data_IF_573457244221
#
_entry.id   IF_573457244221
#
_cell.length_a   1.000
_cell.length_b   1.000
_cell.length_c   1.000
_cell.angle_alpha   90.00
_cell.angle_beta   90.00
_cell.angle_gamma   90.00
#
_symmetry.space_group_name_H-M   'P 1'
#
loop_
_entity.id
_entity.type
_entity.pdbx_description
1 polymer ?
#
# COMPACT_ATOMS: atom_id res chain seq x y z
N UNK A 1 16.31 -14.20 0.58
CA UNK A 1 15.45 -13.19 1.41
C UNK A 1 15.62 -11.83 0.83
N UNK A 2 15.03 -10.82 0.48
CA UNK A 2 15.09 -9.82 0.33
C UNK A 2 16.36 -8.83 0.62
N UNK A 3 17.46 -8.89 -0.24
CA UNK A 3 18.29 -7.53 0.39
C UNK A 3 18.46 -6.47 1.60
N UNK A 4 16.73 -5.96 1.07
CA UNK A 4 16.21 -4.69 1.93
C UNK A 4 15.49 -5.39 3.08
N UNK A 5 15.43 -4.40 3.78
CA UNK A 5 14.38 -4.74 4.81
C UNK A 5 13.25 -3.19 5.10
N UNK A 6 11.97 -3.48 5.07
CA UNK A 6 11.32 -2.24 5.23
C UNK A 6 10.06 -2.55 6.51
N UNK A 7 10.10 -1.55 6.98
CA UNK A 7 9.61 -1.33 8.34
C UNK A 7 8.59 -0.45 8.28
N UNK A 8 7.53 -0.73 8.86
CA UNK A 8 6.64 0.39 9.42
C UNK A 8 6.13 0.36 10.85
N UNK A 9 6.19 1.56 11.71
CA UNK A 9 5.69 1.39 13.09
C UNK A 9 5.30 3.21 13.42
N UNK A 10 4.43 3.06 14.78
CA UNK A 10 3.56 4.17 15.49
C UNK A 10 4.77 4.96 16.49
N UNK A 11 5.06 6.13 16.26
CA UNK A 11 5.73 6.89 17.35
C UNK A 11 4.67 7.98 17.43
N UNK A 12 4.63 8.49 18.61
CA UNK A 12 3.63 9.75 19.07
C UNK A 12 2.68 10.47 17.98
N UNK A 13 1.47 9.03 18.03
CA UNK A 13 0.83 9.27 17.05
C UNK A 13 0.87 9.03 15.39
N UNK A 14 2.27 9.49 15.24
CA UNK A 14 2.68 9.07 13.68
C UNK A 14 3.35 8.23 13.22
N UNK A 15 2.94 7.91 12.05
CA UNK A 15 3.60 6.63 11.88
C UNK A 15 4.52 6.64 10.69
N UNK A 16 5.86 5.94 10.65
CA UNK A 16 7.04 6.05 10.09
C UNK A 16 7.40 4.96 9.42
N UNK A 17 7.95 4.77 8.07
CA UNK A 17 8.65 3.53 7.84
C UNK A 17 10.26 4.04 7.42
N UNK A 18 11.05 2.71 7.70
CA UNK A 18 12.49 2.82 7.18
C UNK A 18 12.57 1.47 6.74
N UNK A 19 13.36 1.67 5.90
CA UNK A 19 13.98 0.72 5.07
C UNK A 19 15.44 0.39 4.87
N UNK A 20 15.88 -0.66 5.11
CA UNK A 20 17.53 -0.51 5.01
C UNK A 20 17.90 -1.73 4.20
N UNK A 21 18.92 -1.55 3.36
CA UNK A 21 19.78 -2.47 2.32
C UNK A 21 20.59 -3.42 3.24
N UNK A 22 20.03 -4.73 3.33
CA UNK A 22 20.85 -6.08 3.58
C UNK A 22 22.22 -5.79 3.20
N UNK A 23 22.70 -5.21 2.76
CA UNK A 23 24.10 -5.09 2.38
C UNK A 23 24.67 -4.20 2.74
N UNK A 24 24.54 -2.60 3.34
CA UNK A 24 24.56 -1.70 4.20
C UNK A 24 23.58 -1.35 5.29
N UNK A 25 24.22 -1.76 6.02
CA UNK A 25 22.84 -2.09 7.34
C UNK A 25 23.34 -0.47 7.92
N UNK A 26 24.46 0.26 7.60
CA UNK A 26 24.75 1.40 8.27
C UNK A 26 23.36 2.68 7.74
N UNK A 27 22.79 2.44 6.46
CA UNK A 27 21.87 3.41 5.79
C UNK A 27 20.73 3.15 6.02
N UNK A 28 20.31 3.35 6.97
CA UNK A 28 18.79 3.08 7.28
C UNK A 28 18.31 4.51 6.85
N UNK A 29 17.11 4.93 5.63
CA UNK A 29 16.42 5.48 5.58
C UNK A 29 15.10 5.73 6.04
N UNK A 30 14.95 6.79 7.08
CA UNK A 30 13.47 6.92 7.75
C UNK A 30 12.89 8.06 7.52
N UNK A 31 11.24 7.88 6.98
CA UNK A 31 10.59 8.71 6.53
C UNK A 31 9.09 8.58 7.38
N UNK A 32 8.23 10.20 7.17
CA UNK A 32 7.40 9.96 7.61
C UNK A 32 5.78 8.98 6.92
N UNK A 33 5.31 8.74 7.54
CA UNK A 33 4.20 8.07 6.94
C UNK A 33 2.97 8.85 6.95
N UNK A 34 2.29 9.60 6.05
CA UNK A 34 0.93 10.44 6.28
C UNK A 34 0.06 9.98 6.71
N UNK A 35 -0.62 9.08 7.33
CA UNK A 35 -1.59 8.28 7.30
C UNK A 35 -2.51 9.04 8.56
N UNK A 36 -3.63 9.15 8.32
CA UNK A 36 -4.58 8.27 6.88
C UNK A 36 -4.45 9.06 5.52
N UNK A 37 -3.82 10.38 5.67
CA UNK A 37 -3.75 10.86 4.37
C UNK A 37 -3.48 9.99 2.97
N UNK A 38 -2.38 9.48 3.28
CA UNK A 38 -1.79 8.58 1.80
C UNK A 38 -3.04 7.29 1.91
N UNK A 39 -3.86 7.13 2.42
CA UNK A 39 -4.69 6.36 2.40
C UNK A 39 -5.76 6.82 1.41
N UNK A 40 -6.54 7.93 1.72
CA UNK A 40 -7.26 9.03 1.15
C UNK A 40 -6.67 9.80 -0.29
N UNK A 41 -5.31 9.28 -0.39
CA UNK A 41 -4.93 10.03 -1.79
C UNK A 41 -4.60 9.16 -2.53
N UNK A 42 -4.52 7.64 -2.33
CA UNK A 42 -4.82 6.59 -2.80
C UNK A 42 -6.39 5.98 -3.18
N UNK A 43 -7.62 6.57 -2.96
CA UNK A 43 -8.18 6.33 -2.63
C UNK A 43 -9.18 7.20 -4.09
N UNK A 44 -8.49 8.18 -4.73
CA UNK A 44 -8.59 9.01 -5.35
C UNK A 44 -7.81 8.91 -6.32
N UNK A 45 -7.04 8.27 -6.15
CA UNK A 45 -5.80 8.42 -7.50
C UNK A 45 -6.55 8.04 -8.52
N UNK A 46 -5.90 8.19 -9.93
CA UNK A 46 -6.36 8.07 -11.27
C UNK A 46 -5.38 6.70 -11.73
N UNK A 47 -6.80 5.66 -11.62
CA UNK A 47 -6.38 4.53 -12.14
C UNK A 47 -5.88 4.28 -13.76
N UNK A 48 -6.47 5.38 -14.87
CA UNK A 48 -6.10 4.65 -16.03
C UNK A 48 -4.72 5.30 -16.13
N UNK A 49 -3.75 6.25 -15.22
CA UNK A 49 -2.65 6.72 -14.88
C UNK A 49 -1.73 5.62 -14.76
N UNK A 50 -2.11 5.09 -13.99
CA UNK A 50 -1.46 3.78 -13.23
C UNK A 50 -1.62 2.91 -14.68
N UNK A 51 -2.72 2.21 -15.33
CA UNK A 51 -2.76 1.27 -15.88
C UNK A 51 -1.72 1.66 -17.27
N UNK A 52 -1.68 3.12 -17.64
CA UNK A 52 -0.41 3.05 -18.50
C UNK A 52 0.42 3.72 -18.03
N UNK A 53 1.22 3.62 -17.57
CA UNK A 53 2.30 3.41 -16.48
C UNK A 53 2.86 1.94 -16.67
N UNK A 54 1.90 1.01 -15.69
CA UNK A 54 2.18 -0.37 -15.41
C UNK A 54 2.55 -0.99 -17.23
N UNK A 55 1.36 -1.05 -18.12
CA UNK A 55 1.33 -1.45 -19.21
C UNK A 55 2.83 -1.07 -20.26
N UNK A 56 3.05 -0.02 -20.03
CA UNK A 56 4.39 0.24 -20.21
C UNK A 56 6.01 -0.67 -19.95
N UNK A 57 5.68 -1.01 -18.47
CA UNK A 57 6.20 -1.57 -18.00
C UNK A 57 6.16 -3.49 -18.45
N UNK A 58 4.66 -3.50 -18.22
CA UNK A 58 4.92 -4.86 -18.72
C UNK A 58 5.66 -5.03 -20.49
N UNK A 59 5.22 -4.40 -21.31
CA UNK A 59 5.90 -4.39 -22.44
C UNK A 59 7.38 -4.68 -22.73
N UNK A 60 8.06 -3.57 -21.95
CA UNK A 60 8.99 -3.59 -21.67
C UNK A 60 9.63 -5.12 -20.73
N UNK A 61 9.16 -5.37 -19.91
CA UNK A 61 9.53 -6.65 -19.51
C UNK A 61 9.15 -7.59 -20.15
N UNK A 62 8.33 -8.10 -21.26
CA UNK A 62 8.38 -8.72 -22.18
C UNK A 62 9.41 -8.62 -23.17
N UNK A 63 9.53 -7.46 -23.88
CA UNK A 63 10.39 -7.41 -24.65
C UNK A 63 12.22 -7.67 -23.88
N UNK A 64 12.44 -7.83 -22.61
CA UNK A 64 13.41 -8.40 -21.91
C UNK A 64 13.35 -9.78 -22.08
N UNK A 65 12.56 -10.59 -21.87
CA UNK A 65 12.42 -11.60 -21.79
C UNK A 65 12.44 -12.27 -23.02
N UNK A 66 12.29 -11.71 -24.39
CA UNK A 66 12.14 -12.45 -25.63
C UNK A 66 14.09 -11.98 -26.25
N UNK A 67 14.18 -10.70 -26.13
CA UNK A 67 16.09 -10.12 -26.40
C UNK A 67 16.85 -10.29 -25.59
N UNK A 68 16.85 -9.89 -24.14
CA UNK A 68 17.34 -10.60 -22.98
C UNK A 68 18.08 -8.68 -22.92
N UNK A 69 17.58 -7.58 -23.74
CA UNK A 69 18.33 -6.63 -23.45
C UNK A 69 18.16 -6.01 -21.84
N UNK A 70 19.24 -5.35 -21.76
CA UNK A 70 19.16 -4.47 -20.49
C UNK A 70 18.32 -3.28 -20.59
N UNK A 71 18.66 -2.56 -21.85
CA UNK A 71 17.59 -1.26 -21.89
C UNK A 71 16.44 -1.43 -21.41
N UNK A 72 15.75 -3.02 -21.59
CA UNK A 72 14.44 -2.82 -21.82
C UNK A 72 13.96 -2.91 -20.25
N UNK A 73 15.27 -3.29 -19.29
CA UNK A 73 14.54 -3.09 -17.43
C UNK A 73 14.72 -1.59 -17.04
N UNK A 74 15.86 -0.73 -17.95
CA UNK A 74 15.47 0.60 -18.11
C UNK A 74 14.33 1.13 -17.62
N UNK A 75 13.43 0.54 -18.29
CA UNK A 75 11.88 1.53 -19.09
C UNK A 75 11.76 1.19 -17.54
N UNK A 76 11.20 -0.19 -17.05
CA UNK A 76 10.85 -0.70 -15.71
C UNK A 76 11.10 -0.21 -14.62
N UNK A 77 12.46 0.34 -14.46
CA UNK A 77 13.24 1.27 -13.21
C UNK A 77 12.04 2.25 -13.29
N UNK A 78 12.64 3.39 -14.62
CA UNK A 78 11.73 4.51 -14.66
C UNK A 78 10.42 4.43 -14.30
N UNK A 79 9.72 3.45 -14.84
CA UNK A 79 8.00 3.07 -14.04
C UNK A 79 7.77 3.28 -12.89
N UNK A 80 8.70 2.27 -12.42
CA UNK A 80 8.83 2.29 -10.96
C UNK A 80 9.06 3.36 -9.56
N UNK A 81 10.05 4.27 -10.60
CA UNK A 81 10.41 5.43 -9.86
C UNK A 81 9.04 6.60 -10.10
N UNK A 82 8.51 6.83 -11.29
CA UNK A 82 7.23 7.03 -11.75
C UNK A 82 6.30 7.11 -10.49
N UNK A 83 6.12 5.88 -10.53
CA UNK A 83 4.69 5.51 -9.74
C UNK A 83 5.48 5.62 -7.75
N UNK A 84 6.64 5.78 -7.62
CA UNK A 84 6.59 6.17 -6.34
C UNK A 84 6.70 7.51 -6.37
N UNK A 85 6.98 7.99 -7.04
CA UNK A 85 7.06 9.68 -6.81
C UNK A 85 5.52 9.84 -7.29
N UNK A 86 4.89 9.32 -7.03
CA UNK A 86 3.18 9.71 -7.37
C UNK A 86 2.29 9.39 -5.79
N UNK A 87 2.83 8.25 -5.36
CA UNK A 87 2.44 7.97 -4.20
C UNK A 87 3.23 7.15 -3.24
N UNK A 88 3.20 7.15 -1.94
CA UNK A 88 4.08 6.59 -0.86
C UNK A 88 4.21 5.19 -0.89
N UNK A 89 3.04 4.14 -1.26
CA UNK A 89 2.33 2.94 -1.60
C UNK A 89 3.53 2.46 -2.09
N UNK A 90 4.27 2.77 -3.29
CA UNK A 90 4.74 2.43 -4.63
C UNK A 90 5.89 2.38 -3.79
N UNK A 91 6.69 2.97 -2.91
CA UNK A 91 8.17 3.09 -2.68
C UNK A 91 8.25 1.26 -1.99
N UNK A 92 7.74 0.67 -1.58
CA UNK A 92 7.48 -0.44 -1.31
C UNK A 92 7.53 -1.39 -2.49
N UNK A 93 6.90 -1.09 -3.66
CA UNK A 93 6.95 -1.81 -4.93
C UNK A 93 8.48 -1.68 -5.54
N UNK A 94 9.00 -0.24 -5.19
CA UNK A 94 9.76 0.23 -6.45
C UNK A 94 11.41 -0.55 -5.88
N UNK A 95 11.33 -0.44 -4.26
CA UNK A 95 12.61 -0.90 -3.88
C UNK A 95 12.25 -2.63 -3.70
N UNK A 96 11.37 -3.42 -4.12
CA UNK A 96 11.45 -5.07 -3.86
C UNK A 96 11.98 -4.82 -5.28
N UNK A 97 11.05 -4.40 -6.60
CA UNK A 97 12.36 -4.79 -7.67
C UNK A 97 13.22 -3.65 -8.31
N UNK A 98 13.93 -3.23 -7.48
CA UNK A 98 15.08 -2.60 -7.62
C UNK A 98 15.79 -3.53 -7.38
N UNK A 99 15.88 -4.60 -6.09
CA UNK A 99 16.81 -5.60 -5.67
C UNK A 99 16.39 -6.58 -6.64
N UNK A 100 14.98 -7.30 -7.65
CA UNK A 100 15.13 -8.17 -8.55
C UNK A 100 15.73 -7.43 -9.72
N UNK A 101 15.69 -6.46 -10.27
CA UNK A 101 16.35 -5.89 -11.07
C UNK A 101 18.04 -5.60 -11.06
N UNK A 102 18.52 -5.47 -10.02
CA UNK A 102 20.37 -5.72 -9.32
C UNK A 102 20.38 -7.34 -9.62
N UNK A 103 19.57 -8.28 -9.28
CA UNK A 103 19.68 -9.67 -9.31
C UNK A 103 19.65 -10.03 -10.69
N UNK A 104 18.97 -9.37 -11.44
CA UNK A 104 19.26 -10.26 -12.87
C UNK A 104 20.34 -9.49 -13.53
N UNK A 105 21.27 -8.76 -13.24
CA UNK A 105 22.22 -8.15 -13.40
C UNK A 105 23.48 -9.03 -13.41
N UNK A 106 23.08 -10.06 -12.87
CA UNK A 106 24.00 -10.81 -11.97
C UNK A 106 24.31 -12.41 -12.44
N UNK A 107 23.02 -12.51 -13.24
CA UNK A 107 22.58 -13.85 -13.44
C UNK A 107 22.17 -14.23 -15.11
N UNK A 108 22.81 -15.74 -15.13
CA UNK A 108 22.00 -15.99 -16.47
C UNK A 108 20.39 -15.77 -16.71
N UNK A 109 19.88 -15.92 -18.66
CA UNK A 109 18.83 -15.75 -18.66
C UNK A 109 18.31 -16.57 -18.48
N UNK A 110 18.21 -17.73 -18.22
CA UNK A 110 17.78 -18.99 -18.11
C UNK A 110 17.44 -19.14 -16.09
N UNK A 111 17.63 -17.85 -15.28
CA UNK A 111 17.44 -17.68 -14.16
C UNK A 111 16.53 -16.61 -13.51
N UNK A 112 16.68 -15.95 -14.47
CA UNK A 112 15.51 -14.51 -15.05
C UNK A 112 14.38 -14.49 -14.58
N UNK A 113 13.60 -15.81 -15.08
CA UNK A 113 12.03 -16.18 -14.74
C UNK A 113 11.94 -16.21 -13.39
N UNK A 114 13.07 -16.94 -12.36
CA UNK A 114 13.37 -17.37 -11.19
C UNK A 114 13.05 -15.69 -10.35
N UNK A 115 13.86 -15.04 -10.64
CA UNK A 115 14.23 -13.55 -10.28
C UNK A 115 12.88 -12.67 -10.23
N UNK A 116 12.19 -12.79 -11.54
CA UNK A 116 11.21 -11.60 -11.67
C UNK A 116 10.17 -12.72 -11.71
N UNK A 117 8.89 -11.84 -10.98
CA UNK A 117 7.58 -12.08 -11.01
C UNK A 117 6.77 -12.81 -12.42
N UNK A 118 6.69 -13.96 -12.85
CA UNK A 118 5.74 -14.10 -14.22
C UNK A 118 4.47 -13.45 -13.90
N UNK A 119 3.87 -12.50 -13.06
CA UNK A 119 2.72 -11.55 -12.90
C UNK A 119 3.16 -10.66 -13.33
N UNK A 120 1.84 -9.91 -14.03
CA UNK A 120 2.34 -8.50 -15.06
C UNK A 120 1.69 -7.63 -13.85
N UNK A 121 3.09 -6.80 -13.90
CA UNK A 121 2.92 -5.57 -13.34
C UNK A 121 1.14 -5.25 -13.37
N UNK A 122 0.94 -4.86 -14.92
CA UNK A 122 -0.56 -4.18 -14.53
C UNK A 122 -2.01 -4.67 -13.83
N UNK A 123 -1.46 -5.63 -13.50
CA UNK A 123 -2.35 -5.94 -12.29
C UNK A 123 -2.52 -5.18 -11.12
N UNK A 124 -1.11 -4.72 -10.94
CA UNK A 124 -1.07 -3.65 -10.25
C UNK A 124 -2.21 -2.71 -9.75
N UNK A 125 -2.45 -1.92 -11.09
CA UNK A 125 -3.64 -1.06 -11.27
C UNK A 125 -5.10 -1.65 -11.03
N UNK A 126 -4.92 -2.80 -11.45
CA UNK A 126 -6.42 -3.22 -11.55
C UNK A 126 -7.19 -3.82 -9.68
N UNK A 127 -5.93 -3.92 -8.60
CA UNK A 127 -6.32 -4.80 -7.61
C UNK A 127 -6.38 -3.13 -7.40
N UNK A 128 -5.56 -2.11 -7.18
CA UNK A 128 -5.82 -0.90 -6.93
C UNK A 128 -7.35 -0.22 -6.73
N UNK A 129 -7.84 -0.26 -8.39
CA UNK A 129 -9.19 -0.08 -8.61
C UNK A 129 -10.10 -0.77 -7.55
N UNK A 130 -10.01 -2.23 -7.60
CA UNK A 130 -10.58 -2.63 -6.86
C UNK A 130 -10.44 -2.81 -5.44
N UNK A 131 -9.69 -2.42 -5.12
CA UNK A 131 -8.96 -1.33 -3.19
C UNK A 131 -10.05 -0.35 -3.32
N UNK A 132 -9.73 0.65 -4.16
CA UNK A 132 -10.31 1.97 -4.10
C UNK A 132 -11.93 1.90 -3.46
N UNK A 133 -12.47 0.90 -4.52
CA UNK A 133 -13.98 0.36 -4.11
C UNK A 133 -14.47 0.36 -3.03
N UNK A 134 -13.62 -0.97 -2.54
CA UNK A 134 -13.47 -1.86 -1.21
C UNK A 134 -13.38 -0.58 0.16
N UNK A 135 -12.41 0.32 0.20
CA UNK A 135 -12.17 1.53 1.08
C UNK A 135 -13.62 2.21 1.47
N UNK A 136 -13.81 2.71 -0.09
CA UNK A 136 -15.39 3.79 -0.44
C UNK A 136 -15.97 2.91 0.00
N UNK A 137 -16.43 1.82 0.39
CA UNK A 137 -17.69 1.08 0.46
C UNK A 137 -17.50 0.77 2.51
N UNK A 138 -16.35 0.63 2.64
CA UNK A 138 -16.06 0.61 4.45
C UNK A 138 -15.89 1.88 4.68
N UNK A 139 -16.09 2.87 4.38
CA UNK A 139 -16.03 4.06 4.77
C UNK A 139 -17.38 4.74 5.02
N UNK A 140 -18.24 4.10 3.75
CA UNK A 140 -19.39 4.95 4.01
C UNK A 140 -20.21 4.13 4.88
N UNK A 141 -20.11 3.13 5.08
CA UNK A 141 -20.72 2.21 6.12
C UNK A 141 -20.21 2.07 7.74
N UNK A 142 -19.61 2.36 7.20
CA UNK A 142 -18.78 2.13 8.90
C UNK A 142 -18.07 3.80 9.52
N UNK A 143 -17.34 4.71 8.92
CA UNK A 143 -16.33 5.70 8.82
C UNK A 143 -16.92 7.01 8.45
N UNK A 144 -18.17 6.72 7.43
CA UNK A 144 -18.63 8.09 7.20
C UNK A 144 -19.34 8.64 8.80
N UNK A 145 -19.66 10.33 8.94
CA UNK A 145 -20.01 10.44 10.22
C UNK A 145 -21.28 11.54 9.77
N UNK A 146 -21.83 11.82 8.70
CA UNK A 146 -22.55 12.62 7.95
C UNK A 146 -24.15 11.74 8.65
N UNK A 147 -24.35 12.35 9.52
CA UNK A 147 -26.06 11.93 10.24
C UNK A 147 -26.01 11.44 11.46
N UNK A 148 -24.68 10.69 12.09
CA UNK A 148 -25.27 10.02 13.42
C UNK A 148 -23.93 9.56 14.53
N UNK A 149 -24.22 10.02 15.58
CA UNK A 149 -23.37 9.81 16.75
C UNK A 149 -22.53 8.39 17.02
N UNK A 150 -22.95 6.92 15.89
CA UNK A 150 -22.32 5.98 16.57
C UNK A 150 -21.20 5.71 15.96
N UNK A 151 -21.08 4.74 17.45
CA UNK A 151 -19.32 3.85 16.96
C UNK A 151 -19.65 2.95 15.61
N UNK A 152 -18.06 2.71 14.96
CA UNK A 152 -17.93 1.98 13.99
C UNK A 152 -18.57 0.57 14.50
N UNK A 153 -18.64 0.10 15.29
CA UNK A 153 -19.14 -1.40 16.10
C UNK A 153 -20.99 -0.64 15.62
N UNK A 154 -21.62 -0.20 16.29
CA UNK A 154 -23.14 0.16 15.93
C UNK A 154 -23.36 0.58 14.61
N UNK A 155 -22.55 1.10 14.09
CA UNK A 155 -22.60 1.42 12.24
C UNK A 155 -22.99 -0.04 11.67
N UNK A 156 -21.76 -1.24 12.29
CA UNK A 156 -21.80 -2.50 11.37
C UNK A 156 -22.82 -2.87 11.71
N UNK A 157 -22.97 -2.94 13.20
CA UNK A 157 -24.24 -3.88 13.50
C UNK A 157 -25.65 -3.68 13.08
N UNK A 158 -25.71 -2.53 12.73
CA UNK A 158 -27.56 -1.78 12.48
C UNK A 158 -27.20 -1.77 10.48
N UNK A 159 -25.96 -2.22 9.87
CA UNK A 159 -25.94 -2.32 9.11
C UNK A 159 -25.92 -3.45 8.51
N UNK A 160 -25.68 -4.62 9.50
CA UNK A 160 -26.04 -6.20 9.31
C UNK A 160 -27.20 -6.31 9.53
N UNK A 161 -27.83 -5.81 10.36
CA UNK A 161 -29.58 -5.56 10.59
C UNK A 161 -30.60 -5.44 9.80
N UNK A 162 -29.60 -4.72 8.71
CA UNK A 162 -30.91 -3.71 8.03
C UNK A 162 -31.53 -5.55 6.78
N UNK A 163 -32.85 -4.97 6.46
CA UNK A 163 -33.60 -5.60 5.69
C UNK A 163 -32.15 -6.22 4.25
N UNK A 164 -32.21 -7.44 3.50
CA UNK A 164 -31.46 -7.43 2.12
C UNK A 164 -30.36 -7.37 2.37
N UNK A 165 -29.63 -7.66 3.69
CA UNK A 165 -27.88 -7.24 3.97
C UNK A 165 -27.70 -8.41 4.51
N UNK A 166 -28.06 -9.97 3.66
CA UNK A 166 -27.76 -11.26 4.59
C UNK A 166 -26.26 -11.52 3.82
N UNK A 167 -25.93 -10.63 3.25
CA UNK A 167 -24.33 -10.90 2.41
C UNK A 167 -23.06 -10.26 3.31
N UNK A 168 -22.76 -10.49 4.42
CA UNK A 168 -21.50 -9.72 5.49
C UNK A 168 -20.97 -9.08 4.46
N UNK A 169 -20.57 -8.09 4.69
CA UNK A 169 -19.13 -6.87 4.41
C UNK A 169 -17.97 -7.73 5.63
N UNK A 170 -17.41 -9.15 5.40
CA UNK A 170 -16.12 -9.40 6.09
C UNK A 170 -15.50 -8.89 5.53
N UNK A 171 -14.90 -7.85 5.93
CA UNK A 171 -13.44 -7.29 6.02
C UNK A 171 -12.27 -8.46 6.21
N UNK A 172 -11.75 -8.97 5.63
CA UNK A 172 -10.82 -10.80 5.52
C UNK A 172 -9.75 -9.56 5.59
N UNK A 173 -9.25 -8.92 6.54
CA UNK A 173 -7.78 -8.84 6.56
C UNK A 173 -7.09 -10.10 6.26
N UNK A 174 -5.61 -10.18 5.63
CA UNK A 174 -5.06 -11.42 5.82
C UNK A 174 -4.15 -10.93 7.19
N UNK A 175 -3.91 -12.09 7.88
CA UNK A 175 -3.10 -12.45 9.06
C UNK A 175 -1.37 -11.89 8.77
N UNK A 176 -1.58 -10.52 9.94
CA UNK A 176 -0.03 -10.51 9.92
C UNK A 176 0.45 -10.07 10.87
N UNK A 177 1.95 -11.05 11.32
CA UNK A 177 2.81 -10.91 12.66
C UNK A 177 2.68 -9.63 12.81
N UNK A 178 2.74 -9.59 14.30
CA UNK A 178 2.82 -8.71 14.94
C UNK A 178 4.09 -8.76 15.66
N UNK A 179 5.12 -7.80 15.25
CA UNK A 179 6.38 -7.93 16.32
C UNK A 179 6.49 -6.52 17.35
N UNK A 180 6.54 -6.61 18.24
CA UNK A 180 7.20 -5.46 19.29
C UNK A 180 8.56 -5.00 19.31
N UNK A 181 8.69 -3.94 18.95
CA UNK A 181 11.25 -3.92 18.78
C UNK A 181 11.00 -2.73 19.84
N UNK A 182 12.18 -2.58 19.82
CA UNK A 182 12.68 -1.66 20.57
C UNK A 182 13.47 -0.58 19.02
N UNK A 183 13.33 0.52 18.85
CA UNK A 183 13.44 1.41 17.45
C UNK A 183 14.30 2.43 18.10
N UNK A 184 15.29 2.49 18.12
CA UNK A 184 16.68 3.47 18.00
C UNK A 184 17.01 3.64 19.45
N UNK A 185 17.06 2.39 20.35
CA UNK A 185 17.16 2.12 22.01
C UNK A 185 16.55 3.37 22.66
N UNK A 186 15.08 3.91 22.17
CA UNK A 186 14.26 4.90 22.58
C UNK A 186 12.59 4.31 22.48
N UNK A 187 11.82 3.66 21.77
CA UNK A 187 11.21 3.72 21.45
C UNK A 187 10.56 2.30 21.22
N UNK A 188 9.57 2.01 21.96
CA UNK A 188 9.16 0.36 22.17
C UNK A 188 7.73 -0.03 21.33
N UNK A 189 7.80 -0.25 19.98
CA UNK A 189 6.41 0.10 19.33
C UNK A 189 6.25 -1.31 18.55
N UNK A 190 5.18 -1.50 18.26
CA UNK A 190 4.50 -2.21 17.21
C UNK A 190 5.27 -1.91 15.56
N UNK A 191 5.38 -3.17 15.31
CA UNK A 191 6.80 -3.07 14.43
C UNK A 191 5.61 -4.11 12.93
N UNK A 192 5.15 -3.42 11.99
CA UNK A 192 4.69 -4.41 10.94
C UNK A 192 6.06 -4.04 9.69
N UNK A 193 6.11 -5.31 9.25
CA UNK A 193 6.94 -6.16 7.73
C UNK A 193 6.16 -6.36 7.06
N UNK A 194 5.38 -5.61 5.99
CA UNK A 194 4.79 -5.68 4.96
C UNK A 194 5.66 -6.31 3.81
N UNK A 195 5.05 -7.59 3.30
CA UNK A 195 5.55 -7.81 2.05
C UNK A 195 5.84 -7.70 0.63
N UNK A 196 4.07 -6.74 0.75
CA UNK A 196 4.14 -5.94 -0.50
C UNK A 196 3.16 -4.68 -0.24
N UNK A 197 2.46 -4.36 -1.04
CA UNK A 197 2.16 -2.88 -1.01
C UNK A 197 0.95 -3.48 -0.58
N UNK A 198 -0.02 -4.49 -0.66
CA UNK A 198 -1.21 -4.66 -0.09
C UNK A 198 -1.04 -4.89 1.14
N UNK A 199 -0.23 -5.88 1.61
CA UNK A 199 0.16 -6.03 3.03
C UNK A 199 -0.32 -4.57 3.77
N UNK A 200 0.61 -3.78 3.31
CA UNK A 200 0.49 -2.27 4.17
C UNK A 200 -0.84 -1.25 4.11
N UNK A 201 -1.21 -1.41 2.76
CA UNK A 201 -2.72 -1.07 2.50
C UNK A 201 -3.75 -1.80 3.13
N UNK A 202 -4.01 -3.06 3.76
CA UNK A 202 -4.95 -3.95 4.52
C UNK A 202 -4.09 -3.29 6.02
N UNK A 203 -3.08 -2.95 5.94
CA UNK A 203 -3.01 -2.47 7.87
C UNK A 203 -3.46 -1.30 8.08
N UNK A 204 -3.33 -0.53 6.88
CA UNK A 204 -3.98 1.33 6.69
C UNK A 204 -5.40 1.17 7.44
N UNK A 205 -5.82 0.49 6.10
CA UNK A 205 -7.69 0.35 6.65
C UNK A 205 -8.06 -0.29 7.83
N UNK A 206 -7.10 -0.96 8.34
CA UNK A 206 -7.57 -2.04 9.60
C UNK A 206 -7.29 -0.96 10.95
N UNK A 207 -6.04 0.05 10.67
CA UNK A 207 -6.24 1.24 11.38
C UNK A 207 -6.73 1.90 11.48
N UNK A 208 -7.62 2.28 10.12
CA UNK A 208 -8.70 3.70 10.37
C UNK A 208 -9.77 2.89 11.21
N UNK A 209 -10.02 1.58 11.15
CA UNK A 209 -11.41 1.02 12.04
C UNK A 209 -10.78 0.91 13.35
N UNK A 210 -9.43 0.69 14.01
CA UNK A 210 -9.31 0.58 15.06
C UNK A 210 -9.74 2.09 16.05
N UNK A 211 -8.58 2.57 15.32
CA UNK A 211 -8.72 4.01 15.88
C UNK A 211 -10.40 5.06 15.32
N UNK A 212 -10.91 4.23 14.92
CA UNK A 212 -12.24 4.93 14.40
C UNK A 212 -12.11 6.14 14.15
N UNK A 213 -10.96 6.51 13.02
CA UNK A 213 -10.50 7.41 11.90
C UNK A 213 -12.37 8.36 11.31
N UNK A 214 -12.50 9.31 11.71
CA UNK A 214 -13.97 10.00 11.32
C UNK A 214 -13.41 10.61 9.75
N UNK A 215 -14.46 10.30 9.02
CA UNK A 215 -14.46 10.21 7.74
C UNK A 215 -15.71 11.92 7.74
N UNK A 216 -15.74 11.94 6.79
CA UNK A 216 -16.48 13.17 6.12
C UNK A 216 -16.36 13.46 4.56
N UNK A 217 -17.02 14.09 4.22
CA UNK A 217 -17.84 13.97 2.45
C UNK A 217 -17.77 15.39 2.54
N UNK A 218 -16.50 15.55 1.41
CA UNK A 218 -16.37 17.53 0.56
C UNK A 218 -17.94 17.76 -0.05
N UNK A 219 -18.36 18.69 0.79
CA UNK A 219 -19.44 19.52 -0.13
C UNK A 219 -19.20 20.06 -1.01
N UNK A 220 -18.36 20.26 -1.98
CA UNK A 220 -17.93 21.21 -3.04
C UNK A 220 -17.29 20.02 -4.19
N UNK A 221 -16.43 19.07 -3.65
CA UNK A 221 -16.01 17.84 -4.96
C UNK A 221 -16.72 16.48 -4.39
N UNK A 222 -17.54 16.33 -3.53
CA UNK A 222 -18.12 14.56 -3.30
C UNK A 222 -16.98 13.71 -2.58
N UNK A 223 -15.42 14.56 -2.06
CA UNK A 223 -14.39 13.14 -1.77
C UNK A 223 -14.74 13.46 -0.10
N UNK A 224 -14.00 11.84 0.06
CA UNK A 224 -14.24 11.81 1.72
C UNK A 224 -12.73 12.19 1.96
N UNK A 225 -13.01 12.93 3.14
CA UNK A 225 -11.44 13.23 3.99
C UNK A 225 -11.36 12.83 5.44
N UNK A 226 -10.50 12.82 5.83
CA UNK A 226 -10.33 12.18 7.40
C UNK A 226 -10.04 13.35 7.97
N UNK A 227 -11.26 13.37 9.31
CA UNK A 227 -11.30 14.42 10.03
C UNK A 227 -9.93 14.27 10.99
N UNK A 228 -9.07 15.02 10.83
CA UNK A 228 -7.93 15.59 12.02
C UNK A 228 -8.40 16.51 12.82
N UNK A 229 -8.43 16.25 13.94
CA UNK A 229 -9.15 17.50 15.10
C UNK A 229 -9.63 16.91 15.96
N UNK A 230 -9.47 17.73 17.51
CA UNK A 230 -10.36 17.71 18.41
C UNK A 230 -11.59 18.46 17.84
N UNK A 231 -12.82 17.24 17.67
CA UNK A 231 -14.28 18.16 17.13
C UNK A 231 -14.84 18.71 18.49
#
# INVERSE_FOLDING_TARGET
>A
MPDYIFKTYIDGGREYYEYTDAADREQTMKKDFPFPESLMELLYMDTQELEAITKKMDKALLAFYQSGAKDDLQVVAAGLNELASRHVYFELLRLDWTERLKAVERVTPKEYLRLLPHKKISHIYSNIDTMQRQIISLIAHALDMDGEKKSVSEKMVAYYNAEGNDTLYTFQFQPQPVNFEVIDRRIFAEVLYPKDIYDLIDHHIRECVKREVRMRVCKNCLRYFAVTGKA
#
